data_IF_751566952629
#
_entry.id   IF_751566952629
#
_cell.length_a   1.000
_cell.length_b   1.000
_cell.length_c   1.000
_cell.angle_alpha   90.00
_cell.angle_beta   90.00
_cell.angle_gamma   90.00
#
_symmetry.space_group_name_H-M   'P 1'
#
loop_
_entity.id
_entity.type
_entity.pdbx_description
1 polymer ?
#
# COMPACT_ATOMS: atom_id res chain seq x y z
N UNK A 1 27.49 6.99 -2.54
CA UNK A 1 26.51 6.48 -3.81
C UNK A 1 24.88 6.81 -3.57
N UNK A 2 24.47 7.39 -4.28
CA UNK A 2 23.49 8.21 -4.51
C UNK A 2 21.79 7.69 -5.48
N UNK A 3 20.66 7.78 -4.89
CA UNK A 3 19.66 6.35 -5.15
C UNK A 3 19.67 6.36 -6.99
N UNK A 4 20.20 6.87 -7.90
CA UNK A 4 20.46 6.55 -9.11
C UNK A 4 21.37 5.77 -9.80
N UNK A 5 22.41 6.32 -8.99
CA UNK A 5 23.45 4.87 -8.82
C UNK A 5 23.11 3.58 -8.14
N UNK A 6 22.39 3.98 -7.31
CA UNK A 6 21.69 2.21 -6.64
C UNK A 6 20.96 1.35 -7.58
N UNK A 7 19.70 2.55 -7.99
CA UNK A 7 18.83 2.17 -9.19
C UNK A 7 19.32 1.36 -10.61
N UNK A 8 20.81 2.31 -10.85
CA UNK A 8 21.41 1.93 -12.25
C UNK A 8 22.06 0.26 -11.84
N UNK A 9 22.83 0.16 -10.95
CA UNK A 9 23.42 -0.91 -10.58
C UNK A 9 22.17 -2.07 -10.45
N UNK A 10 21.48 -2.26 -9.55
CA UNK A 10 20.47 -3.18 -9.15
C UNK A 10 20.00 -3.90 -10.23
N UNK A 11 19.69 -5.39 -10.32
CA UNK A 11 19.40 -6.23 -11.29
C UNK A 11 17.62 -6.48 -10.97
N UNK A 12 17.56 -6.68 -9.61
CA UNK A 12 16.32 -6.88 -8.86
C UNK A 12 15.74 -6.06 -7.87
N UNK A 13 15.32 -4.98 -8.29
CA UNK A 13 14.73 -4.10 -7.41
C UNK A 13 13.44 -3.85 -6.96
N UNK A 14 13.51 -3.89 -5.41
CA UNK A 14 11.51 -4.28 -4.69
C UNK A 14 11.42 -3.06 -4.21
N UNK A 15 10.38 -2.33 -4.67
CA UNK A 15 9.67 -1.47 -4.07
C UNK A 15 8.86 -1.51 -2.65
N UNK A 16 9.04 -0.81 -1.66
CA UNK A 16 8.09 -1.25 -0.71
C UNK A 16 7.14 0.51 -0.78
N UNK A 17 5.80 0.41 -0.70
CA UNK A 17 5.23 1.38 -0.55
C UNK A 17 4.27 1.98 0.41
N UNK A 18 3.78 3.14 0.60
CA UNK A 18 2.96 3.37 1.71
C UNK A 18 1.90 4.61 1.49
N UNK A 19 0.94 5.10 2.23
CA UNK A 19 0.11 6.30 1.62
C UNK A 19 0.80 7.41 1.21
N UNK A 20 1.72 7.89 1.27
CA UNK A 20 2.54 8.74 0.92
C UNK A 20 3.03 8.93 -0.42
N UNK A 21 2.91 7.72 -1.47
CA UNK A 21 3.05 7.66 -3.06
C UNK A 21 1.64 7.89 -3.36
N UNK A 22 0.54 7.89 -2.74
CA UNK A 22 -0.74 8.36 -3.12
C UNK A 22 -1.08 9.90 -3.15
N UNK A 23 -0.63 10.71 -2.23
CA UNK A 23 -1.00 11.80 -1.91
C UNK A 23 -1.15 12.92 -3.11
N UNK A 24 0.36 12.71 -4.14
CA UNK A 24 -0.58 13.62 -5.30
C UNK A 24 -1.17 12.84 -6.52
N UNK A 25 -2.33 11.86 -5.76
CA UNK A 25 -3.41 11.43 -6.73
C UNK A 25 -4.54 11.83 -6.02
N UNK A 26 -4.42 12.71 -4.74
CA UNK A 26 -5.62 13.60 -3.96
C UNK A 26 -5.98 12.20 -3.37
N UNK A 27 -5.12 11.27 -3.01
CA UNK A 27 -6.10 10.14 -1.49
C UNK A 27 -4.63 10.70 -0.47
N UNK A 28 -5.62 10.83 0.97
CA UNK A 28 -5.04 11.13 2.01
C UNK A 28 -4.20 10.38 2.57
N UNK A 29 -3.01 10.31 3.18
CA UNK A 29 -2.19 9.58 4.05
C UNK A 29 -3.11 9.25 5.31
N UNK A 30 -2.77 8.16 5.69
CA UNK A 30 -3.27 8.10 7.07
C UNK A 30 -2.56 8.80 8.67
N UNK A 31 -0.72 9.11 8.79
CA UNK A 31 -0.53 9.10 9.90
C UNK A 31 -0.02 10.74 9.34
N UNK A 32 0.54 11.09 8.50
CA UNK A 32 1.09 12.70 8.07
C UNK A 32 0.62 13.75 8.59
N UNK A 33 0.73 15.04 8.50
CA UNK A 33 0.45 15.90 9.01
C UNK A 33 -0.83 16.48 8.70
N UNK A 34 -1.96 15.82 7.97
CA UNK A 34 -3.49 15.76 7.63
C UNK A 34 -3.96 13.88 7.58
N UNK A 35 -3.47 13.33 7.76
CA UNK A 35 -3.35 12.19 8.52
C UNK A 35 -5.48 11.84 8.60
N UNK A 36 -5.93 10.72 8.17
CA UNK A 36 -6.89 10.34 8.55
C UNK A 36 -7.32 10.14 9.91
N UNK A 37 -6.04 9.18 10.60
CA UNK A 37 -6.46 8.83 12.07
C UNK A 37 -6.29 9.71 12.98
N UNK A 38 -6.00 11.02 12.90
CA UNK A 38 -6.34 11.82 13.47
C UNK A 38 -7.71 12.61 13.44
N UNK A 39 -8.41 12.68 12.96
CA UNK A 39 -9.95 12.87 13.49
C UNK A 39 -10.55 11.78 13.37
N UNK A 40 -10.36 10.55 13.03
CA UNK A 40 -11.09 9.31 13.42
C UNK A 40 -10.44 7.96 13.31
N UNK A 41 -10.83 6.96 14.56
CA UNK A 41 -9.82 6.13 14.77
C UNK A 41 -11.18 5.03 13.34
N UNK A 42 -9.58 3.63 13.74
CA UNK A 42 -9.87 2.71 12.71
C UNK A 42 -11.02 1.98 13.69
N UNK A 43 -11.70 1.10 12.87
CA UNK A 43 -12.24 0.16 13.53
C UNK A 43 -11.54 -1.34 13.05
N UNK A 44 -11.34 -1.44 14.53
CA UNK A 44 -10.56 -3.04 14.69
C UNK A 44 -11.83 -3.98 13.78
N UNK A 45 -10.64 -5.12 13.79
CA UNK A 45 -11.52 -6.70 12.57
C UNK A 45 -12.20 -6.90 13.85
N UNK A 46 -11.96 -7.16 15.23
CA UNK A 46 -13.23 -7.76 16.42
C UNK A 46 -14.29 -7.10 16.49
N UNK A 47 -14.10 -5.96 16.71
CA UNK A 47 -15.57 -4.56 16.99
C UNK A 47 -16.14 -4.80 15.28
N UNK A 48 -15.42 -5.33 13.94
CA UNK A 48 -16.33 -5.09 12.91
C UNK A 48 -17.26 -6.52 12.96
N UNK A 49 -16.52 -7.39 13.47
CA UNK A 49 -17.57 -8.98 13.78
C UNK A 49 -18.45 -8.83 14.72
N UNK A 50 -18.10 -8.16 15.81
CA UNK A 50 -19.24 -8.44 16.41
C UNK A 50 -20.20 -7.43 17.51
N UNK A 51 -19.69 -6.15 16.19
CA UNK A 51 -20.75 -5.08 16.65
C UNK A 51 -21.18 -4.21 15.29
N UNK A 52 -22.95 -4.44 15.46
CA UNK A 52 -23.33 -3.32 14.08
C UNK A 52 -22.86 -2.30 14.17
N UNK A 53 -22.57 -1.51 15.32
CA UNK A 53 -22.52 -0.10 15.08
C UNK A 53 -21.16 0.44 14.73
N UNK A 54 -20.59 -0.72 15.13
CA UNK A 54 -18.78 -0.89 14.45
C UNK A 54 -19.01 -0.83 12.69
N UNK A 55 -19.64 -1.83 12.59
CA UNK A 55 -19.94 -2.16 11.09
C UNK A 55 -20.66 -0.72 10.31
N UNK A 56 -21.51 -0.37 11.01
CA UNK A 56 -22.06 1.11 10.19
C UNK A 56 -20.47 1.99 10.36
N UNK A 57 -20.11 1.97 11.37
CA UNK A 57 -18.86 3.19 11.52
C UNK A 57 -17.84 3.05 10.21
N UNK A 58 -17.56 1.44 10.37
CA UNK A 58 -16.47 0.90 9.29
C UNK A 58 -17.13 1.97 8.09
N UNK A 59 -18.34 1.21 8.07
CA UNK A 59 -18.92 1.79 6.47
C UNK A 59 -19.03 3.10 6.08
N UNK A 60 -19.26 3.68 6.99
CA UNK A 60 -19.35 5.29 6.68
C UNK A 60 -17.91 6.24 6.69
N UNK A 61 -16.70 5.54 7.08
CA UNK A 61 -15.52 5.88 7.05
C UNK A 61 -15.18 5.74 5.55
N UNK A 62 -15.27 4.53 4.92
CA UNK A 62 -14.80 4.03 3.68
C UNK A 62 -16.03 4.68 3.04
N UNK A 63 -17.50 5.25 2.80
CA UNK A 63 -18.05 6.15 2.57
C UNK A 63 -17.68 7.53 2.14
N UNK A 64 -17.42 7.94 2.97
CA UNK A 64 -17.06 9.49 3.09
C UNK A 64 -15.22 9.62 2.04
N UNK A 65 -14.82 8.11 2.36
CA UNK A 65 -13.37 8.07 1.54
C UNK A 65 -13.78 7.92 -0.05
N UNK A 66 -15.00 7.21 -0.24
CA UNK A 66 -15.25 6.71 -1.27
C UNK A 66 -14.77 7.38 -3.00
N UNK A 67 -15.27 8.60 -3.01
CA UNK A 67 -15.05 9.55 -4.37
C UNK A 67 -13.75 10.15 -3.94
N UNK A 68 -12.67 9.76 -3.36
CA UNK A 68 -11.31 10.15 -3.38
C UNK A 68 -10.47 9.19 -3.97
N UNK A 69 -10.75 7.75 -3.70
CA UNK A 69 -10.56 6.58 -4.19
C UNK A 69 -11.03 6.39 -5.68
N UNK A 70 -12.30 6.82 -6.21
CA UNK A 70 -12.93 6.63 -7.31
C UNK A 70 -11.81 7.60 -8.38
N UNK A 71 -12.07 8.75 -7.86
CA UNK A 71 -11.47 9.50 -8.40
C UNK A 71 -9.97 9.98 -9.02
N UNK A 72 -9.24 8.85 -7.79
CA UNK A 72 -7.41 8.94 -8.04
C UNK A 72 -7.30 8.41 -9.31
N UNK A 73 -5.88 8.93 -9.88
CA UNK A 73 -5.09 8.55 -10.72
C UNK A 73 -3.90 8.09 -10.31
N UNK A 74 -3.16 6.88 -11.09
CA UNK A 74 -1.78 6.86 -10.94
C UNK A 74 -1.05 8.00 -11.37
N UNK A 75 -0.12 8.53 -10.47
CA UNK A 75 0.86 9.66 -10.48
C UNK A 75 2.47 9.49 -11.34
N UNK A 76 3.47 10.11 -11.19
CA UNK A 76 4.88 9.78 -11.26
C UNK A 76 5.12 8.82 -11.12
N UNK A 77 5.11 8.49 -9.86
CA UNK A 77 5.93 7.12 -8.70
C UNK A 77 5.19 6.33 -9.04
N UNK A 78 3.97 6.03 -9.21
CA UNK A 78 3.56 4.65 -9.89
C UNK A 78 3.98 4.13 -11.00
N UNK A 79 4.38 5.43 -12.48
CA UNK A 79 4.49 5.28 -13.52
C UNK A 79 5.42 4.97 -13.78
N UNK A 80 6.86 5.65 -12.54
CA UNK A 80 8.19 5.06 -12.35
C UNK A 80 8.42 3.80 -11.91
N UNK A 81 7.81 3.27 -11.40
CA UNK A 81 7.54 1.69 -10.91
C UNK A 81 7.50 1.28 -12.24
N UNK A 82 6.91 1.64 -13.06
CA UNK A 82 6.35 0.53 -14.36
C UNK A 82 7.92 0.39 -15.03
N UNK A 83 7.80 1.83 -15.09
CA UNK A 83 9.04 1.92 -16.14
C UNK A 83 10.47 1.29 -15.55
N UNK A 84 10.36 0.59 -14.47
CA UNK A 84 11.56 -0.39 -13.70
C UNK A 84 11.07 -1.88 -14.35
N UNK A 85 9.57 -2.07 -14.10
CA UNK A 85 8.73 -3.27 -14.69
C UNK A 85 9.40 -3.27 -15.89
N UNK A 86 9.51 -2.97 -16.81
CA UNK A 86 9.56 -2.26 -18.41
C UNK A 86 11.30 -2.50 -18.85
N UNK A 87 11.98 -2.08 -18.05
CA UNK A 87 13.20 -2.37 -18.24
C UNK A 87 13.73 -3.70 -17.75
N UNK A 88 12.79 -4.63 -16.76
CA UNK A 88 13.33 -5.92 -16.12
C UNK A 88 14.03 -6.12 -15.05
N UNK A 89 14.03 -4.56 -14.12
CA UNK A 89 14.33 -4.19 -12.97
C UNK A 89 13.83 -4.30 -11.81
N UNK A 90 12.37 -4.57 -11.69
CA UNK A 90 11.70 -4.44 -10.38
C UNK A 90 11.46 -6.14 -10.53
N UNK A 91 12.11 -6.31 -9.25
CA UNK A 91 11.75 -7.75 -8.38
C UNK A 91 10.07 -8.10 -8.14
N UNK A 92 9.71 -6.89 -7.38
CA UNK A 92 8.27 -6.65 -7.03
C UNK A 92 8.07 -4.94 -6.35
N UNK A 93 6.70 -4.95 -6.64
CA UNK A 93 6.25 -3.72 -5.30
C UNK A 93 5.23 -4.67 -4.54
N UNK A 94 5.61 -4.47 -3.09
CA UNK A 94 4.92 -4.63 -1.89
C UNK A 94 4.48 -3.43 -1.51
N UNK A 95 3.01 -3.35 -1.69
CA UNK A 95 2.29 -2.42 -1.03
C UNK A 95 1.09 -2.48 0.17
N UNK A 96 1.39 -1.22 0.68
CA UNK A 96 0.38 -1.15 2.09
C UNK A 96 -0.91 -0.14 1.53
N UNK A 97 -0.63 -0.03 0.50
CA UNK A 97 -2.11 0.82 -0.23
C UNK A 97 -3.06 -0.38 -0.50
N UNK A 98 -4.38 0.47 -0.75
CA UNK A 98 -5.54 -0.10 -0.98
C UNK A 98 -6.11 0.41 -1.71
N UNK A 99 -5.67 1.19 -2.43
CA UNK A 99 -5.98 2.41 -3.86
C UNK A 99 -6.44 1.76 -4.95
N UNK A 100 -5.78 0.53 -5.49
CA UNK A 100 -5.25 -0.19 -6.39
C UNK A 100 -4.36 0.94 -7.93
N UNK A 101 -3.93 1.55 -7.59
CA UNK A 101 -3.32 2.56 -8.18
C UNK A 101 -1.94 1.95 -8.96
N UNK A 102 -1.29 1.14 -7.99
CA UNK A 102 -0.68 0.51 -8.75
C UNK A 102 -0.94 -0.52 -10.06
N UNK A 103 -1.92 -1.21 -9.86
CA UNK A 103 -2.27 -1.91 -10.93
C UNK A 103 -2.91 -1.11 -11.96
N UNK A 104 -3.54 -0.14 -11.72
CA UNK A 104 -4.03 0.85 -12.63
C UNK A 104 -2.97 1.58 -13.39
N UNK A 105 -1.74 2.01 -12.70
CA UNK A 105 -0.07 2.43 -13.74
C UNK A 105 -0.12 1.27 -14.76
N UNK A 106 0.02 0.07 -14.66
CA UNK A 106 0.23 -1.37 -15.23
C UNK A 106 1.23 -2.00 -15.06
N UNK A 107 1.39 -2.20 -13.17
CA UNK A 107 2.38 -3.19 -12.74
C UNK A 107 0.80 -4.17 -12.85
N UNK A 108 1.84 -4.64 -13.24
CA UNK A 108 1.19 -6.57 -13.41
C UNK A 108 1.59 -7.41 -12.11
N UNK A 109 0.32 -8.24 -11.77
CA UNK A 109 0.08 -9.19 -10.88
C UNK A 109 0.60 -9.88 -10.40
N UNK A 110 1.70 -10.19 -11.09
CA UNK A 110 2.89 -10.79 -10.83
C UNK A 110 3.99 -10.24 -10.07
N UNK A 111 3.82 -8.93 -10.37
CA UNK A 111 4.40 -7.75 -9.81
C UNK A 111 4.14 -7.27 -8.87
N UNK A 112 3.08 -7.85 -8.11
CA UNK A 112 2.59 -6.55 -7.35
C UNK A 112 2.18 -7.70 -6.77
N UNK A 113 2.22 -7.27 -4.62
CA UNK A 113 1.40 -7.86 -3.52
C UNK A 113 0.97 -6.32 -2.80
N UNK A 114 -0.51 -6.65 -2.91
CA UNK A 114 -1.35 -5.59 -1.93
C UNK A 114 -1.85 -6.27 -0.38
N UNK A 115 -1.15 -5.85 0.42
CA UNK A 115 -0.10 -6.58 1.56
C UNK A 115 -2.08 -6.31 2.67
N UNK A 116 -2.24 -5.37 2.59
CA UNK A 116 -3.52 -4.64 3.15
C UNK A 116 -5.26 -5.13 2.64
N UNK A 117 -4.79 -5.70 1.42
CA UNK A 117 -6.11 -5.62 0.22
C UNK A 117 -5.94 -4.65 -0.41
N UNK A 118 -7.60 -4.66 -1.07
CA UNK A 118 -7.80 -3.62 -2.06
C UNK A 118 -9.32 -3.00 -1.60
N UNK A 119 -9.60 -1.61 -1.82
CA UNK A 119 -10.98 -0.98 -1.80
C UNK A 119 -12.01 -1.30 -3.05
N UNK A 120 -10.98 -1.74 -4.17
CA UNK A 120 -11.73 -2.41 -5.36
C UNK A 120 -12.58 -3.40 -5.55
N UNK A 121 -12.93 -3.78 -4.09
CA UNK A 121 -13.64 -4.97 -3.90
C UNK A 121 -13.91 -5.45 -2.68
N UNK A 122 -15.47 -5.74 -2.63
CA UNK A 122 -16.55 -5.96 -1.09
C UNK A 122 -16.14 -7.45 -0.95
N UNK A 123 -15.97 -7.93 0.11
CA UNK A 123 -15.81 -9.62 0.37
C UNK A 123 -16.78 -9.54 1.14
N UNK A 124 -17.32 -10.63 1.30
CA UNK A 124 -18.22 -11.49 2.09
C UNK A 124 -17.08 -12.37 3.24
N UNK A 125 -17.31 -12.29 4.45
CA UNK A 125 -16.54 -12.15 5.57
C UNK A 125 -16.86 -13.93 5.78
N UNK A 126 -17.93 -14.45 5.44
CA UNK A 126 -18.32 -16.03 5.79
C UNK A 126 -18.17 -16.68 4.11
N UNK A 127 -18.87 -16.55 2.86
CA UNK A 127 -18.42 -17.27 1.88
C UNK A 127 -17.40 -16.54 0.81
N UNK A 128 -16.43 -15.86 1.15
CA UNK A 128 -15.76 -14.97 0.65
C UNK A 128 -16.04 -14.65 -0.56
N UNK A 129 -17.16 -14.58 -1.25
CA UNK A 129 -17.81 -13.92 -2.51
C UNK A 129 -16.88 -12.30 -2.49
N UNK A 130 -16.61 -12.23 -3.44
CA UNK A 130 -16.15 -11.16 -3.79
C UNK A 130 -17.21 -9.93 -5.15
N UNK A 131 -17.40 -8.86 -4.80
CA UNK A 131 -18.26 -8.02 -5.38
C UNK A 131 -17.94 -6.28 -5.94
N UNK A 132 -17.95 -5.26 -6.79
CA UNK A 132 -18.00 -4.24 -6.93
C UNK A 132 -18.46 -3.37 -5.72
N UNK A 133 -17.67 -2.66 -5.12
CA UNK A 133 -18.15 -1.76 -4.67
C UNK A 133 -19.12 -0.73 -4.16
N UNK A 134 -19.46 -0.20 -5.44
CA UNK A 134 -20.15 0.92 -5.96
C UNK A 134 -21.35 1.04 -5.54
N UNK A 135 -21.79 -0.62 -5.73
CA UNK A 135 -23.38 -1.03 -5.45
C UNK A 135 -23.71 -1.02 -4.08
N UNK A 136 -22.87 -1.31 -3.32
CA UNK A 136 -22.98 -1.62 -1.49
C UNK A 136 -22.42 0.13 -1.17
N UNK A 137 -22.01 0.86 -1.65
CA UNK A 137 -21.69 2.21 -1.11
C UNK A 137 -22.71 3.23 -1.35
N UNK A 138 -23.76 2.82 -3.04
CA UNK A 138 -25.08 3.63 -2.93
C UNK A 138 -25.75 3.30 -2.07
N UNK A 139 -26.19 1.75 -1.80
CA UNK A 139 -27.16 1.15 -0.71
C UNK A 139 -26.71 1.80 0.73
N UNK A 140 -25.22 1.74 1.00
CA UNK A 140 -25.09 2.19 2.72
C UNK A 140 -25.25 3.91 2.40
N UNK A 141 -25.39 4.38 1.63
CA UNK A 141 -25.72 5.95 1.00
C UNK A 141 -27.17 6.25 1.73
N UNK A 142 -28.23 5.32 0.83
CA UNK A 142 -29.89 5.93 1.06
C UNK A 142 -30.16 4.96 2.50
N UNK A 143 -29.42 4.17 2.94
CA UNK A 143 -29.72 3.04 3.95
C UNK A 143 -29.03 3.44 5.54
N UNK A 144 -27.99 4.14 5.35
CA UNK A 144 -26.89 4.33 6.43
C UNK A 144 -27.22 2.52 7.23
N UNK A 145 -27.42 1.77 6.29
CA UNK A 145 -26.89 0.00 7.30
C UNK A 145 -25.92 -0.22 6.87
N UNK A 146 -25.02 -1.26 7.40
CA UNK A 146 -23.90 -1.98 7.11
C UNK A 146 -24.77 -3.03 6.12
N UNK A 147 -24.51 -3.56 4.50
CA UNK A 147 -24.48 -4.23 3.78
C UNK A 147 -24.18 -5.96 4.27
N UNK A 148 -25.08 -6.69 4.18
CA UNK A 148 -25.30 -7.87 4.65
C UNK A 148 -25.16 -8.86 2.69
N UNK A 149 -24.56 -10.12 3.04
CA UNK A 149 -24.11 -10.57 1.30
C UNK A 149 -25.57 -11.61 1.73
N UNK A 150 -26.21 -12.32 0.36
CA UNK A 150 -27.07 -13.38 0.54
C UNK A 150 -26.98 -14.42 1.27
N UNK A 151 -25.54 -14.95 1.39
CA UNK A 151 -25.60 -15.93 2.19
C UNK A 151 -25.48 -15.15 3.68
N UNK A 152 -25.90 -14.27 4.12
CA UNK A 152 -26.10 -13.80 5.43
C UNK A 152 -24.56 -13.37 6.34
N UNK A 153 -23.75 -13.34 5.43
CA UNK A 153 -22.41 -13.04 5.87
C UNK A 153 -21.82 -11.29 6.12
N UNK A 154 -21.33 -11.10 6.73
CA UNK A 154 -21.13 -9.75 6.59
C UNK A 154 -20.39 -8.85 5.19
N UNK A 155 -20.42 -8.28 4.91
CA UNK A 155 -19.56 -7.31 3.72
C UNK A 155 -18.82 -6.22 4.11
N UNK A 156 -17.84 -6.18 3.94
CA UNK A 156 -16.61 -5.38 4.00
C UNK A 156 -15.82 -4.71 3.00
N UNK A 157 -15.44 -3.90 2.73
CA UNK A 157 -14.40 -3.67 1.53
C UNK A 157 -13.31 -4.56 2.19
N UNK A 158 -12.53 -5.18 0.95
CA UNK A 158 -11.49 -6.14 1.03
C UNK A 158 -10.13 -6.03 1.42
N UNK A 159 -10.29 -4.92 2.21
CA UNK A 159 -8.76 -4.25 3.22
C UNK A 159 -9.19 -5.23 4.13
N UNK A 160 -7.28 -5.55 4.67
CA UNK A 160 -7.55 -6.11 5.81
C UNK A 160 -7.47 -4.84 7.15
N UNK A 161 -8.20 -4.82 8.16
CA UNK A 161 -8.44 -4.06 9.36
C UNK A 161 -7.59 -4.47 10.28
N UNK A 162 -7.20 -3.64 11.07
CA UNK A 162 -6.01 -4.05 12.79
C UNK A 162 -6.95 -5.36 13.23
N UNK A 163 -6.19 -6.21 13.62
CA UNK A 163 -6.32 -7.21 14.64
C UNK A 163 -6.66 -8.08 13.69
N UNK A 164 -7.47 -7.93 11.79
CA UNK A 164 -7.00 -8.87 10.99
C UNK A 164 -5.75 -9.82 10.56
N UNK A 165 -5.47 -11.03 10.15
CA UNK A 165 -4.62 -11.38 9.52
C UNK A 165 -4.66 -11.16 8.14
N UNK A 166 -3.01 -11.00 8.21
CA UNK A 166 -2.76 -10.37 6.57
C UNK A 166 -2.72 -12.12 5.66
N UNK A 167 -3.37 -11.93 4.39
CA UNK A 167 -3.02 -13.32 3.50
C UNK A 167 -1.81 -13.96 3.41
N UNK A 168 -2.23 -14.66 3.58
CA UNK A 168 -0.69 -16.00 3.82
C UNK A 168 -0.08 -15.75 2.41
N UNK A 169 -0.65 -16.22 1.55
CA UNK A 169 -0.32 -16.07 0.13
C UNK A 169 0.78 -14.62 -0.31
N UNK A 170 -0.24 -13.63 -0.11
CA UNK A 170 0.54 -12.37 -0.12
C UNK A 170 1.99 -12.20 0.65
N UNK A 171 1.54 -12.82 1.70
CA UNK A 171 3.09 -12.91 2.71
C UNK A 171 4.06 -14.14 2.37
N UNK A 172 3.45 -14.92 1.62
CA UNK A 172 4.81 -15.62 0.77
C UNK A 172 5.18 -15.01 -0.10
N UNK A 173 4.47 -14.53 -0.96
CA UNK A 173 5.18 -13.91 -2.11
C UNK A 173 5.67 -12.73 -1.83
N UNK A 174 5.44 -11.84 -0.97
CA UNK A 174 6.58 -10.73 -0.39
C UNK A 174 7.98 -11.59 0.04
N UNK A 175 7.94 -12.42 0.69
CA UNK A 175 9.07 -12.87 1.82
C UNK A 175 9.67 -13.45 0.49
N UNK A 176 9.23 -14.43 -0.45
CA UNK A 176 10.27 -14.56 -1.49
C UNK A 176 10.53 -13.62 -2.05
N UNK A 177 10.04 -12.37 -2.65
CA UNK A 177 10.67 -11.67 -3.11
C UNK A 177 11.23 -10.80 -2.52
N UNK A 178 11.43 -10.75 -1.01
CA UNK A 178 12.50 -10.53 -0.20
C UNK A 178 14.03 -11.04 -0.37
N UNK A 179 13.68 -12.20 -0.50
CA UNK A 179 15.06 -13.01 -0.60
C UNK A 179 15.59 -13.24 -1.80
N UNK A 180 15.01 -13.13 -3.09
CA UNK A 180 15.26 -12.76 -4.26
C UNK A 180 16.00 -11.46 -4.75
N UNK A 181 15.85 -10.03 -4.00
CA UNK A 181 16.26 -8.71 -4.78
C UNK A 181 17.57 -8.33 -4.04
N UNK A 182 18.22 -7.23 -4.45
CA UNK A 182 19.51 -6.80 -4.45
C UNK A 182 19.58 -5.31 -3.96
N UNK A 183 18.06 -4.73 -4.13
CA UNK A 183 17.97 -3.03 -3.95
C UNK A 183 16.74 -3.16 -2.97
N UNK A 184 16.13 -2.56 -2.50
CA UNK A 184 14.90 -2.08 -2.05
C UNK A 184 14.72 -0.71 -1.67
N UNK A 185 13.60 -0.61 -2.12
CA UNK A 185 13.47 1.56 -2.21
C UNK A 185 11.97 1.39 -1.18
N UNK A 186 12.07 1.81 0.16
CA UNK A 186 10.99 2.07 0.88
C UNK A 186 10.27 3.62 0.59
N UNK A 187 9.34 3.69 -0.11
CA UNK A 187 8.31 4.87 -0.65
C UNK A 187 7.72 5.47 -0.36
N UNK A 188 7.66 6.65 0.88
CA UNK A 188 6.12 7.00 1.15
C UNK A 188 5.27 6.48 2.34
N UNK A 189 6.38 5.97 3.32
CA UNK A 189 5.74 5.17 4.73
C UNK A 189 6.38 5.22 5.39
N UNK A 190 5.84 5.21 6.86
CA UNK A 190 6.47 5.82 8.52
C UNK A 190 6.78 4.68 8.31
N UNK A 191 6.86 3.42 8.23
CA UNK A 191 7.05 2.29 8.78
C UNK A 191 7.15 1.94 9.63
N UNK A 192 5.83 1.76 10.36
CA UNK A 192 5.51 1.66 11.92
C UNK A 192 4.07 0.53 11.69
N UNK A 193 3.72 0.19 10.60
CA UNK A 193 2.77 -1.08 10.62
C UNK A 193 3.45 -2.20 10.43
N UNK A 194 3.74 -3.42 11.66
CA UNK A 194 4.10 -4.71 11.24
C UNK A 194 3.10 -5.63 11.33
N UNK A 195 3.41 -6.65 10.74
CA UNK A 195 4.52 -7.24 10.13
C UNK A 195 5.16 -6.77 8.69
N UNK A 196 4.38 -5.62 8.28
CA UNK A 196 4.43 -5.64 6.73
C UNK A 196 6.09 -4.73 7.10
N UNK A 197 6.41 -3.75 7.59
CA UNK A 197 7.55 -2.57 7.84
C UNK A 197 8.88 -3.63 8.22
N UNK A 198 8.56 -5.21 8.48
CA UNK A 198 9.94 -6.17 9.04
C UNK A 198 10.37 -6.86 7.66
N UNK A 199 9.47 -6.33 5.97
CA UNK A 199 10.01 -6.82 4.81
C UNK A 199 11.24 -6.11 4.84
N UNK A 200 11.22 -4.74 4.55
CA UNK A 200 12.56 -4.32 4.14
C UNK A 200 13.65 -4.58 5.26
N UNK A 201 13.47 -4.49 6.13
CA UNK A 201 14.81 -4.97 7.20
C UNK A 201 15.12 -6.61 7.14
N UNK A 202 14.20 -7.20 6.85
CA UNK A 202 14.72 -8.71 6.33
C UNK A 202 15.32 -8.64 5.42
N UNK A 203 15.27 -8.12 4.21
CA UNK A 203 16.40 -7.94 2.79
C UNK A 203 17.18 -7.30 3.71
N UNK A 204 17.59 -5.88 3.88
CA UNK A 204 18.31 -5.22 4.55
C UNK A 204 19.84 -5.93 5.18
N UNK A 205 18.96 -6.56 6.42
CA UNK A 205 19.73 -8.23 7.05
C UNK A 205 21.00 -8.79 6.24
N UNK A 206 20.13 -9.32 5.03
CA UNK A 206 21.04 -10.05 4.37
C UNK A 206 21.86 -9.48 3.53
N UNK A 207 22.40 -8.44 3.60
CA UNK A 207 23.52 -7.25 3.32
C UNK A 207 22.82 -6.63 1.60
N UNK A 208 21.60 -6.58 1.87
CA UNK A 208 20.91 -6.08 0.05
C UNK A 208 20.96 -4.59 0.91
N UNK A 209 21.18 -3.74 -0.01
CA UNK A 209 21.18 -2.17 -0.01
C UNK A 209 19.78 -1.70 0.49
N UNK A 210 19.49 -0.71 1.43
CA UNK A 210 18.19 -0.39 1.60
C UNK A 210 17.98 0.83 1.66
N UNK A 211 17.12 1.32 0.91
CA UNK A 211 16.66 3.15 0.47
C UNK A 211 15.42 3.56 1.00
N UNK A 212 15.45 4.72 2.28
CA UNK A 212 14.29 5.13 2.42
C UNK A 212 14.07 6.65 1.73
N UNK A 213 12.99 7.09 1.50
CA UNK A 213 12.72 7.87 0.62
C UNK A 213 10.91 8.31 1.62
N UNK A 214 10.88 9.22 2.18
CA UNK A 214 9.83 9.42 2.62
C UNK A 214 9.53 10.97 3.90
N UNK A 215 8.74 11.88 3.45
CA UNK A 215 8.61 13.10 4.15
C UNK A 215 8.16 13.03 5.59
N UNK A 216 9.23 13.63 6.36
CA UNK A 216 9.24 13.08 7.97
C UNK A 216 9.86 11.85 8.43
N UNK A 217 9.54 11.41 9.48
CA UNK A 217 9.88 10.67 10.89
C UNK A 217 9.47 9.23 9.64
N UNK A 218 10.46 8.07 10.04
CA UNK A 218 10.20 6.80 9.82
C UNK A 218 10.52 6.01 11.08
N UNK A 219 10.09 4.93 11.49
CA UNK A 219 10.71 3.71 12.22
C UNK A 219 11.70 3.13 12.22
N UNK A 220 12.13 3.24 10.74
CA UNK A 220 13.25 2.86 10.53
C UNK A 220 14.54 4.01 10.12
N UNK A 221 14.26 5.01 10.80
CA UNK A 221 15.34 6.31 10.52
C UNK A 221 16.22 5.95 11.76
N UNK A 222 17.96 5.99 11.49
CA UNK A 222 18.95 5.97 12.23
C UNK A 222 19.12 4.25 12.37
N UNK A 223 18.48 3.70 11.52
CA UNK A 223 18.41 2.22 12.12
C UNK A 223 20.01 1.79 10.81
N UNK A 224 21.13 0.96 11.21
CA UNK A 224 22.22 0.74 10.61
C UNK A 224 21.80 -0.22 9.18
N UNK A 225 20.83 -0.67 9.20
CA UNK A 225 20.40 -1.28 7.78
C UNK A 225 20.10 -0.35 6.79
N UNK A 226 19.51 0.97 7.27
CA UNK A 226 19.69 1.74 5.78
C UNK A 226 20.76 2.56 5.42
N UNK A 227 21.05 2.19 4.31
CA UNK A 227 21.88 2.47 3.66
C UNK A 227 22.23 4.27 2.95
N UNK A 228 20.73 4.51 3.04
CA UNK A 228 20.52 5.81 2.69
C UNK A 228 18.68 5.86 3.04
N UNK A 229 18.84 7.42 3.63
CA UNK A 229 17.98 8.11 3.76
C UNK A 229 17.30 9.15 3.15
N UNK A 230 16.74 9.16 2.59
CA UNK A 230 16.07 10.99 1.32
C UNK A 230 15.11 11.10 2.22
N UNK A 231 15.06 12.40 3.01
CA UNK A 231 14.30 13.39 2.71
C UNK A 231 13.55 14.40 2.34
N UNK A 232 12.08 14.12 1.79
CA UNK A 232 11.33 15.12 0.71
C UNK A 232 10.45 14.26 0.69
N UNK A 233 9.48 14.90 -0.73
CA UNK A 233 8.23 14.15 -1.44
C UNK A 233 9.18 13.06 -2.80
N UNK A 234 8.55 12.15 -2.48
CA UNK A 234 8.71 11.04 -3.32
C UNK A 234 8.24 11.20 -4.71
N UNK A 235 7.12 11.66 -4.79
CA UNK A 235 7.28 12.08 -6.34
C UNK A 235 8.64 13.48 -6.63
N UNK A 236 9.17 13.91 -6.07
CA UNK A 236 9.82 15.37 -6.50
C UNK A 236 11.51 14.23 -6.97
N UNK A 237 11.63 13.19 -5.81
CA UNK A 237 13.01 12.37 -5.62
C UNK A 237 13.32 11.00 -6.59
N UNK A 238 11.91 10.79 -6.68
CA UNK A 238 12.22 9.16 -6.96
C UNK A 238 12.00 8.83 -8.66
N UNK A 239 11.39 9.96 -9.22
CA UNK A 239 10.89 9.64 -10.50
C UNK A 239 12.08 10.12 -11.23
N UNK A 240 12.51 11.10 -11.00
CA UNK A 240 13.55 11.52 -11.80
C UNK A 240 15.25 10.99 -11.62
N UNK A 241 14.97 9.84 -10.33
CA UNK A 241 16.08 8.91 -10.05
C UNK A 241 16.23 7.72 -10.54
N UNK A 242 14.69 7.26 -11.01
CA UNK A 242 14.10 6.63 -11.67
C UNK A 242 14.89 6.58 -13.61
N UNK A 243 14.44 7.90 -14.15
CA UNK A 243 14.73 8.12 -15.27
C UNK A 243 16.50 8.38 -15.30
N UNK A 244 16.95 9.00 -14.69
CA UNK A 244 18.76 8.99 -14.65
C UNK A 244 18.99 7.28 -14.64
N UNK A 245 18.30 6.74 -13.82
CA UNK A 245 19.20 5.46 -13.97
C UNK A 245 18.88 4.47 -14.95
N UNK A 246 17.85 4.73 -15.63
CA UNK A 246 17.50 4.34 -16.78
C UNK A 246 17.76 5.51 -18.29
N UNK A 247 18.48 5.91 -17.83
CA UNK A 247 19.21 7.38 -19.03
C UNK A 247 18.04 7.51 -20.12
N UNK A 248 17.03 7.96 -19.59
CA UNK A 248 15.89 9.19 -20.11
C UNK A 248 15.94 10.42 -19.21
#
# INVERSE_FOLDING_TARGET
MDLVELLREAARVLVFTGAGVSTPSGIRDFRGPQGVWKERQPVYFDDFMTSEAARIEYWDQKYEAWPSFREARPNTVHRSIVDLEDAGKLCMVITQNIDGLHRLAGTSDERLVELHGTNTAVECMRCHRRSDPDAHMVRFAETRQAPYCACGGYLKPATVSFGQSLNPEDMQRATAAVRETDLVVALGTTLSVYPAAQLPLTAAQRGVAYVVVNRGVTDHDGRAEVALRLEGDVAELFPPAVGGALGR
#
